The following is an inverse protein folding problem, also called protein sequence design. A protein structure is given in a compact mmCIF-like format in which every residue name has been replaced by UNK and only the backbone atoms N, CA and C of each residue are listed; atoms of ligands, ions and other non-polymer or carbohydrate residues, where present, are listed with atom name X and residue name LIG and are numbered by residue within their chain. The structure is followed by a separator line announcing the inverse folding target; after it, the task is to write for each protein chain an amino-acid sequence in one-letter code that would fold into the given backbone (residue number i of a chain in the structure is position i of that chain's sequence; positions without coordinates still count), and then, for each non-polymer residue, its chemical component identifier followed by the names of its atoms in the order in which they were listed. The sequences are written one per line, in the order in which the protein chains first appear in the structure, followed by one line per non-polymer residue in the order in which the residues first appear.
data_IF_205730660977
#
_entry.id   IF_205730660977
#
_cell.length_a   1.000
_cell.length_b   1.000
_cell.length_c   1.000
_cell.angle_alpha   90.00
_cell.angle_beta   90.00
_cell.angle_gamma   90.00
#
_symmetry.space_group_name_H-M   'P 1'
#
loop_
_entity.id
_entity.type
_entity.pdbx_description
1 polymer ?
#
# COMPACT_ATOMS: atom_id res chain seq x y z
N UNK A 1 3.44 2.84 -13.32
CA UNK A 1 3.16 2.35 -13.96
C UNK A 1 1.71 2.43 -14.21
N UNK A 2 1.47 0.96 -13.45
CA UNK A 2 0.57 0.04 -13.24
C UNK A 2 -0.15 0.47 -12.70
N UNK A 3 -0.54 0.94 -10.78
CA UNK A 3 -1.73 1.47 -10.83
C UNK A 3 -2.12 2.97 -11.67
N UNK A 4 -1.75 3.84 -12.04
CA UNK A 4 -1.95 5.12 -13.12
C UNK A 4 -2.92 4.65 -14.04
N UNK A 5 -2.53 3.65 -14.59
CA UNK A 5 -3.25 2.99 -15.83
C UNK A 5 -4.95 2.23 -15.03
N UNK A 6 -4.64 1.52 -13.92
CA UNK A 6 -5.82 0.65 -13.52
C UNK A 6 -6.69 2.14 -12.74
N UNK A 7 -6.04 3.40 -13.00
CA UNK A 7 -7.05 4.76 -12.11
C UNK A 7 -8.01 5.11 -13.80
N UNK A 8 -7.61 4.84 -14.84
CA UNK A 8 -8.46 4.91 -16.18
C UNK A 8 -9.61 3.91 -15.83
N UNK A 9 -9.45 2.67 -15.99
CA UNK A 9 -10.79 1.82 -15.80
C UNK A 9 -11.54 2.42 -14.80
N UNK A 10 -10.97 3.00 -13.73
CA UNK A 10 -11.99 2.94 -12.52
C UNK A 10 -12.76 4.03 -13.26
N UNK A 11 -12.90 5.03 -14.48
CA UNK A 11 -13.35 6.05 -14.85
C UNK A 11 -14.82 5.34 -15.62
N UNK A 12 -14.19 4.55 -16.37
CA UNK A 12 -15.10 3.17 -17.48
C UNK A 12 -16.33 2.42 -16.26
N UNK A 13 -15.86 1.90 -15.26
CA UNK A 13 -16.66 1.32 -14.40
C UNK A 13 -17.61 2.63 -13.29
N UNK A 14 -17.38 3.97 -13.58
CA UNK A 14 -17.74 4.47 -12.17
C UNK A 14 -19.66 4.88 -12.11
N UNK A 15 -19.94 4.27 -13.51
CA UNK A 15 -21.76 4.55 -13.74
C UNK A 15 -22.30 3.22 -13.64
N UNK A 16 -21.54 2.14 -13.32
CA UNK A 16 -21.91 0.40 -12.91
C UNK A 16 -22.98 0.58 -11.81
N UNK A 17 -23.46 -0.05 -11.61
CA UNK A 17 -24.46 -0.32 -10.28
C UNK A 17 -23.87 -0.55 -9.09
N UNK A 18 -24.17 -0.27 -8.10
CA UNK A 18 -23.54 -0.59 -6.57
C UNK A 18 -23.38 -2.29 -6.26
N UNK A 19 -24.40 -2.99 -6.82
CA UNK A 19 -23.94 -4.22 -6.38
C UNK A 19 -23.17 -4.77 -7.13
N UNK A 20 -23.03 -5.16 -8.38
CA UNK A 20 -22.05 -5.40 -9.25
C UNK A 20 -20.62 -5.14 -8.53
N UNK A 21 -20.72 -3.78 -8.64
CA UNK A 21 -19.28 -2.64 -8.54
C UNK A 21 -18.82 -3.66 -7.56
N UNK A 22 -19.65 -3.88 -6.33
CA UNK A 22 -19.27 -4.40 -4.90
C UNK A 22 -18.40 -6.05 -5.65
N UNK A 23 -19.58 -6.22 -5.84
CA UNK A 23 -19.17 -8.13 -6.03
C UNK A 23 -17.98 -8.28 -7.26
N UNK A 24 -17.74 -7.59 -8.48
CA UNK A 24 -16.74 -6.97 -9.14
C UNK A 24 -15.42 -6.74 -7.87
N UNK A 25 -14.65 -5.95 -7.15
CA UNK A 25 -14.16 -5.35 -6.22
C UNK A 25 -14.11 -6.81 -5.29
N UNK A 26 -15.02 -7.36 -5.10
CA UNK A 26 -14.84 -8.85 -3.65
C UNK A 26 -13.72 -9.70 -4.72
N UNK A 27 -14.43 -9.61 -6.06
CA UNK A 27 -13.68 -11.05 -6.89
C UNK A 27 -12.16 -10.17 -7.43
N UNK A 28 -12.20 -9.36 -7.82
CA UNK A 28 -10.98 -8.87 -8.23
C UNK A 28 -9.63 -9.11 -7.02
N UNK A 29 -10.34 -8.59 -5.64
CA UNK A 29 -9.22 -8.24 -4.38
C UNK A 29 -8.73 -9.98 -4.38
N UNK A 30 -9.85 -10.88 -4.32
CA UNK A 30 -9.42 -12.15 -3.75
C UNK A 30 -9.38 -13.12 -5.26
N UNK A 31 -9.02 -12.75 -6.77
CA UNK A 31 -8.59 -13.09 -7.97
C UNK A 31 -7.22 -13.54 -7.46
N UNK A 32 -6.05 -13.24 -7.16
CA UNK A 32 -4.92 -13.90 -6.85
C UNK A 32 -4.93 -14.88 -6.15
N UNK A 33 -5.25 -14.70 -5.33
CA UNK A 33 -5.74 -16.34 -4.67
C UNK A 33 -6.64 -17.49 -5.08
N UNK A 34 -7.50 -16.51 -6.12
CA UNK A 34 -8.24 -17.84 -6.98
C UNK A 34 -7.48 -18.65 -8.52
N UNK A 35 -6.59 -17.60 -8.38
CA UNK A 35 -5.59 -18.14 -9.24
C UNK A 35 -4.66 -19.12 -8.90
N UNK A 36 -4.00 -18.66 -8.19
CA UNK A 36 -3.14 -19.84 -7.59
C UNK A 36 -3.56 -21.35 -6.95
N UNK A 37 -4.92 -21.35 -6.41
CA UNK A 37 -5.48 -22.65 -6.24
C UNK A 37 -5.73 -23.11 -7.65
N UNK A 38 -5.72 -22.71 -8.89
CA UNK A 38 -5.65 -23.61 -9.97
C UNK A 38 -4.61 -23.66 -10.12
N UNK A 39 -3.86 -23.13 -9.99
CA UNK A 39 -2.12 -23.31 -10.43
C UNK A 39 -1.94 -25.07 -9.89
N UNK A 40 -2.72 -25.31 -8.67
CA UNK A 40 -2.85 -26.97 -8.09
C UNK A 40 -3.30 -27.60 -9.38
N UNK A 41 -4.60 -27.30 -9.68
CA UNK A 41 -4.97 -28.29 -10.63
C UNK A 41 -4.84 -28.00 -12.32
N UNK A 42 -4.11 -27.21 -12.51
CA UNK A 42 -3.09 -27.16 -14.25
C UNK A 42 -1.87 -26.79 -13.90
N UNK A 43 -1.20 -27.86 -14.17
CA UNK A 43 0.23 -27.22 -13.83
C UNK A 43 0.96 -26.99 -15.12
N UNK A 44 0.19 -26.58 -15.90
CA UNK A 44 0.97 -25.48 -16.85
C UNK A 44 0.29 -24.18 -17.03
N UNK A 45 -0.26 -23.46 -15.93
CA UNK A 45 -0.19 -21.99 -15.81
C UNK A 45 0.77 -21.50 -15.58
N UNK A 46 1.14 -20.06 -15.85
CA UNK A 46 2.15 -19.87 -15.37
C UNK A 46 2.09 -19.09 -14.25
N UNK A 47 3.24 -19.60 -12.72
CA UNK A 47 2.98 -19.06 -11.57
C UNK A 47 2.79 -17.72 -11.08
N UNK A 48 1.89 -17.45 -10.25
CA UNK A 48 1.28 -16.11 -10.28
C UNK A 48 2.81 -15.06 -9.10
N UNK A 49 2.84 -16.10 -8.42
CA UNK A 49 4.42 -15.46 -7.57
C UNK A 49 5.36 -15.97 -8.46
N UNK A 50 5.93 -16.42 -9.28
CA UNK A 50 7.20 -16.66 -10.04
C UNK A 50 8.05 -15.31 -10.10
N UNK A 51 8.92 -15.67 -9.14
CA UNK A 51 10.20 -14.65 -9.33
C UNK A 51 11.05 -14.50 -10.00
N UNK A 52 11.78 -14.63 -11.02
CA UNK A 52 12.94 -15.58 -12.22
C UNK A 52 14.30 -14.59 -11.51
N UNK A 53 14.22 -14.14 -10.46
CA UNK A 53 15.63 -13.36 -10.01
C UNK A 53 15.75 -14.51 -9.04
N UNK A 54 17.14 -14.56 -9.00
CA UNK A 54 17.84 -15.78 -8.34
C UNK A 54 18.76 -15.08 -7.38
N UNK A 55 19.12 -13.95 -7.33
CA UNK A 55 19.89 -12.61 -6.62
C UNK A 55 20.21 -13.02 -5.27
N UNK A 56 21.35 -13.41 -4.62
CA UNK A 56 21.22 -13.95 -3.40
C UNK A 56 21.32 -12.49 -3.11
N UNK A 57 20.30 -12.33 -1.76
CA UNK A 57 20.19 -11.36 -0.43
C UNK A 57 21.44 -10.40 -0.08
N UNK A 58 22.44 -11.23 0.10
CA UNK A 58 23.58 -10.34 0.35
C UNK A 58 23.84 -9.76 -0.85
N UNK A 59 24.26 -10.05 -2.11
CA UNK A 59 24.49 -9.40 -3.13
C UNK A 59 23.79 -7.75 -3.84
N UNK A 60 22.75 -8.23 -3.65
CA UNK A 60 21.25 -6.83 -3.06
C UNK A 60 21.82 -5.99 -2.18
N UNK A 61 21.79 -6.28 -1.16
CA UNK A 61 22.68 -5.78 -0.06
C UNK A 61 23.58 -4.75 0.23
N UNK A 62 24.57 -5.77 -0.78
CA UNK A 62 26.06 -5.00 -0.92
C UNK A 62 25.68 -4.02 -2.42
N UNK A 63 25.15 -4.54 -3.32
CA UNK A 63 24.92 -3.00 -4.27
C UNK A 63 24.22 -2.06 -3.86
N UNK A 64 23.33 -2.14 -3.16
CA UNK A 64 22.57 -1.26 -2.34
C UNK A 64 23.31 -0.40 -1.53
N UNK A 65 24.18 -0.97 -0.49
CA UNK A 65 24.97 -0.03 -0.02
C UNK A 65 26.21 0.16 0.00
N UNK A 66 27.27 -0.34 -0.86
CA UNK A 66 28.36 -0.08 -1.34
C UNK A 66 28.64 -0.33 -2.74
N UNK A 67 27.81 -0.18 -3.72
CA UNK A 67 27.71 -0.29 -5.37
C UNK A 67 27.68 1.12 -5.47
N UNK A 68 27.92 0.99 -6.88
CA UNK A 68 27.94 2.45 -8.02
C UNK A 68 26.49 2.62 -7.98
N UNK A 69 26.40 4.39 -8.58
CA UNK A 69 24.66 4.84 -9.11
C UNK A 69 24.14 3.99 -10.13
N UNK A 70 25.42 3.44 -11.34
CA UNK A 70 24.84 2.76 -12.27
C UNK A 70 24.44 1.10 -12.10
N UNK A 71 25.33 0.48 -11.15
CA UNK A 71 24.83 -0.80 -10.77
C UNK A 71 24.27 -0.76 -9.75
N UNK A 72 23.00 0.41 -9.14
CA UNK A 72 22.04 0.02 -8.06
C UNK A 72 20.62 0.41 -9.32
N UNK A 73 21.28 1.43 -10.66
CA UNK A 73 20.18 1.30 -11.74
C UNK A 73 19.86 -0.15 -12.17
N UNK A 74 21.01 -0.64 -13.03
CA UNK A 74 20.96 -1.96 -13.09
C UNK A 74 20.28 -3.17 -12.37
N UNK A 75 20.89 -3.05 -10.99
CA UNK A 75 20.03 -3.80 -10.19
C UNK A 75 18.39 -3.36 -9.98
N UNK A 76 17.84 -1.89 -10.09
CA UNK A 76 16.87 -1.68 -9.66
C UNK A 76 16.01 -1.87 -11.37
N UNK A 77 16.56 -1.51 -12.03
CA UNK A 77 15.88 -2.26 -13.76
C UNK A 77 15.90 -3.80 -13.92
N UNK A 78 16.74 -4.97 -13.13
CA UNK A 78 16.18 -6.05 -12.97
C UNK A 78 15.41 -6.38 -12.02
N UNK A 79 15.13 -6.04 -10.89
CA UNK A 79 14.67 -6.31 -9.42
C UNK A 79 12.89 -5.79 -10.57
N UNK A 80 12.46 -5.05 -11.35
CA UNK A 80 11.68 -4.62 -12.26
C UNK A 80 11.06 -5.39 -13.37
N UNK A 81 12.11 -5.89 -13.73
CA UNK A 81 11.63 -6.96 -14.95
C UNK A 81 11.07 -8.48 -14.17
N UNK A 82 12.15 -8.72 -12.81
CA UNK A 82 12.00 -9.73 -11.98
C UNK A 82 10.18 -9.84 -11.64
N UNK A 83 10.01 -8.65 -11.13
CA UNK A 83 8.74 -8.39 -9.95
C UNK A 83 7.63 -8.21 -10.70
N UNK A 84 7.55 -7.43 -12.28
CA UNK A 84 6.62 -7.17 -13.25
C UNK A 84 5.36 -8.00 -13.29
N UNK A 85 5.66 -9.05 -13.52
CA UNK A 85 4.29 -10.02 -13.65
C UNK A 85 3.79 -10.28 -12.41
N UNK A 86 4.30 -10.77 -11.03
CA UNK A 86 3.91 -10.35 -9.89
C UNK A 86 2.89 -9.13 -9.49
N UNK A 87 3.69 -8.18 -10.07
CA UNK A 87 2.77 -6.50 -9.71
C UNK A 87 1.79 -6.36 -10.69
N UNK A 88 1.75 -6.94 -12.02
CA UNK A 88 0.55 -7.00 -12.62
C UNK A 88 -0.68 -8.41 -12.34
N UNK A 89 -0.24 -9.24 -11.96
CA UNK A 89 -1.28 -10.28 -11.69
C UNK A 89 -1.66 -10.59 -10.33
N UNK A 90 -0.80 -10.28 -9.34
CA UNK A 90 -1.14 -9.95 -7.96
C UNK A 90 -1.93 -8.82 -7.45
N UNK A 91 -0.83 -7.58 -7.89
CA UNK A 91 -0.91 -6.30 -7.19
C UNK A 91 -2.47 -5.56 -8.03
N UNK A 92 -2.26 -6.22 -9.50
CA UNK A 92 -2.66 -5.17 -9.99
C UNK A 92 -4.82 -5.20 -9.68
N UNK A 93 -5.07 -6.23 -10.29
CA UNK A 93 -6.62 -6.77 -9.77
C UNK A 93 -6.40 -5.69 -8.29
N UNK A 94 -5.82 -6.54 -7.19
CA UNK A 94 -6.23 -5.82 -6.02
C UNK A 94 -5.90 -4.42 -6.08
N UNK A 95 -5.49 -3.60 -6.53
CA UNK A 95 -5.40 -1.88 -6.96
C UNK A 95 -6.70 -1.18 -7.25
N UNK A 96 -7.22 -2.12 -8.46
CA UNK A 96 -8.27 -1.79 -8.87
C UNK A 96 -9.39 -2.13 -8.15
N UNK A 97 -9.51 -3.59 -7.31
CA UNK A 97 -10.63 -3.87 -6.12
C UNK A 97 -10.54 -2.76 -4.98
N UNK A 98 -9.46 -1.73 -4.92
CA UNK A 98 -9.17 -1.08 -3.64
C UNK A 98 -9.95 0.33 -4.33
N UNK A 99 -9.64 0.58 -5.50
CA UNK A 99 -10.10 2.04 -6.41
C UNK A 99 -11.59 2.26 -5.92
N UNK A 100 -12.16 0.99 -6.61
CA UNK A 100 -13.80 0.65 -6.86
C UNK A 100 -14.08 0.09 -5.06
N UNK A 101 -13.69 0.05 -4.23
CA UNK A 101 -14.28 -0.34 -2.89
C UNK A 101 -14.13 1.04 -2.38
N UNK A 102 -13.31 2.46 -2.82
CA UNK A 102 -13.13 3.50 -2.44
C UNK A 102 -14.21 4.40 -3.23
N UNK A 103 -14.71 3.87 -4.03
CA UNK A 103 -15.79 5.06 -4.94
C UNK A 103 -17.19 4.38 -4.19
N UNK A 104 -17.27 3.09 -4.02
CA UNK A 104 -17.99 2.38 -3.30
C UNK A 104 -18.55 3.46 -2.00
N UNK A 105 -17.17 3.55 -0.99
CA UNK A 105 -17.72 3.99 -0.02
C UNK A 105 -18.00 5.52 0.17
N UNK A 106 -17.63 6.01 -1.19
CA UNK A 106 -18.08 7.89 -1.35
C UNK A 106 -18.82 7.41 -1.77
N UNK A 107 -19.84 7.16 -2.59
CA UNK A 107 -21.40 7.14 -2.45
C UNK A 107 -22.49 6.25 -1.86
N UNK A 108 -21.68 5.48 -0.99
CA UNK A 108 -22.60 5.03 0.06
C UNK A 108 -22.24 5.88 1.41
N UNK A 109 -21.87 7.51 1.06
CA UNK A 109 -21.70 8.31 2.15
C UNK A 109 -21.00 7.33 3.36
N UNK A 110 -20.13 6.96 3.45
CA UNK A 110 -19.05 5.78 4.13
C UNK A 110 -18.78 6.43 5.36
N UNK A 111 -18.32 7.74 5.37
CA UNK A 111 -17.98 8.55 6.50
C UNK A 111 -18.67 9.30 7.39
N UNK A 112 -19.84 9.64 6.53
CA UNK A 112 -20.73 10.09 7.49
C UNK A 112 -21.83 9.29 8.12
N UNK A 113 -21.53 7.70 7.56
CA UNK A 113 -22.60 6.98 8.20
C UNK A 113 -21.90 6.24 9.29
N UNK A 114 -20.43 6.43 9.18
CA UNK A 114 -19.31 5.93 10.60
C UNK A 114 -19.39 7.00 11.47
N UNK A 115 -19.87 7.98 11.49
CA UNK A 115 -20.18 9.05 12.68
C UNK A 115 -21.68 9.15 13.16
N UNK A 116 -22.28 9.12 12.01
CA UNK A 116 -24.00 8.63 12.73
C UNK A 116 -24.32 7.77 13.42
N UNK A 117 -23.29 6.61 13.43
CA UNK A 117 -24.02 5.24 13.90
C UNK A 117 -22.03 4.94 14.73
N UNK A 118 -21.98 6.12 15.47
CA UNK A 118 -20.13 5.92 16.08
C UNK A 118 -20.42 4.18 17.07
N UNK A 119 -21.44 3.76 17.95
CA UNK A 119 -21.63 2.78 18.67
C UNK A 119 -21.56 1.89 17.63
N UNK A 120 -22.16 1.49 16.59
CA UNK A 120 -22.23 0.44 15.71
C UNK A 120 -20.83 -0.12 15.29
N UNK A 121 -20.17 1.31 14.72
CA UNK A 121 -18.58 1.25 14.34
C UNK A 121 -17.14 1.05 15.08
N UNK A 122 -18.38 1.45 16.44
CA UNK A 122 -17.29 0.59 17.37
C UNK A 122 -16.98 -0.58 17.68
N UNK A 123 -17.72 -1.06 17.78
CA UNK A 123 -17.96 -2.43 17.56
C UNK A 123 -17.27 -3.01 16.67
N UNK A 124 -18.04 -2.59 15.26
CA UNK A 124 -16.84 -3.30 13.92
C UNK A 124 -15.85 -3.02 13.72
N UNK A 125 -15.07 -1.63 14.57
CA UNK A 125 -13.59 -1.55 14.78
C UNK A 125 -13.40 -2.52 15.95
N UNK A 126 -13.55 -2.83 17.06
CA UNK A 126 -12.83 -3.51 18.21
C UNK A 126 -12.97 -5.56 17.54
N UNK A 127 -14.22 -5.99 16.51
CA UNK A 127 -14.33 -6.93 16.53
C UNK A 127 -12.82 -6.99 15.03
N UNK A 128 -12.84 -5.61 13.58
CA UNK A 128 -12.23 -5.96 13.21
C UNK A 128 -10.53 -6.21 13.51
N UNK A 129 -9.95 -4.82 14.16
CA UNK A 129 -9.34 -4.81 14.80
C UNK A 129 -8.27 -6.08 15.56
N UNK A 130 -9.35 -6.59 16.54
CA UNK A 130 -8.76 -7.73 17.21
C UNK A 130 -8.83 -9.33 16.07
N UNK A 131 -9.82 -9.00 15.28
CA UNK A 131 -9.49 -10.54 14.22
C UNK A 131 -8.33 -10.58 14.13
N UNK A 132 -7.66 -8.92 12.78
CA UNK A 132 -6.89 -8.12 12.59
C UNK A 132 -5.66 -8.88 13.03
N UNK A 133 -5.52 -8.44 14.34
CA UNK A 133 -4.09 -8.62 14.75
C UNK A 133 -4.20 -10.44 15.33
N UNK A 134 -5.33 -11.20 15.29
CA UNK A 134 -5.33 -12.50 15.96
C UNK A 134 -4.68 -13.24 14.41
N UNK A 135 -5.07 -12.79 13.53
CA UNK A 135 -4.85 -13.22 12.24
C UNK A 135 -3.35 -12.87 11.40
N UNK A 136 -2.79 -12.04 12.44
CA UNK A 136 -1.59 -11.32 11.93
C UNK A 136 -0.74 -12.24 12.67
N UNK A 137 -1.15 -12.36 14.50
CA UNK A 137 0.10 -12.69 14.89
C UNK A 137 0.15 -14.50 14.73
N UNK A 138 -0.42 -15.46 14.22
CA UNK A 138 -1.18 -16.51 13.98
C UNK A 138 -0.30 -16.55 12.40
N UNK A 139 0.16 -15.72 11.90
CA UNK A 139 0.80 -16.01 10.34
C UNK A 139 2.39 -17.03 10.64
N UNK A 140 2.74 -16.89 11.66
CA UNK A 140 3.93 -17.33 11.75
C UNK A 140 3.93 -18.65 11.90
N UNK A 141 2.47 -19.15 12.99
CA UNK A 141 2.26 -20.81 13.15
C UNK A 141 1.63 -21.20 11.55
N UNK A 142 0.86 -20.31 11.05
CA UNK A 142 0.67 -20.81 9.46
C UNK A 142 1.89 -21.23 8.27
N UNK A 143 2.80 -20.48 8.55
CA UNK A 143 4.06 -20.27 7.78
C UNK A 143 5.01 -21.40 8.35
N UNK A 144 5.24 -22.06 9.25
CA UNK A 144 5.47 -23.10 10.02
C UNK A 144 4.72 -24.57 9.81
N UNK A 145 3.27 -24.54 9.62
CA UNK A 145 2.78 -25.64 9.07
C UNK A 145 3.06 -25.65 7.77
N UNK A 146 3.14 -24.63 7.17
CA UNK A 146 3.34 -24.69 5.84
C UNK A 146 4.76 -25.37 5.08
N UNK A 147 5.81 -24.96 5.68
CA UNK A 147 6.84 -25.27 5.88
C UNK A 147 7.31 -26.58 6.11
N UNK A 148 6.27 -27.38 6.93
CA UNK A 148 6.30 -29.38 7.02
C UNK A 148 5.48 -29.68 6.32
N UNK A 149 4.21 -28.74 5.15
CA UNK A 149 3.25 -29.27 3.93
C UNK A 149 4.65 -29.42 2.57
N UNK A 150 4.64 -30.54 2.03
CA UNK A 150 4.97 -30.62 0.43
C UNK A 150 4.31 -29.14 -0.41
N UNK A 151 5.26 -28.72 -0.97
CA UNK A 151 4.87 -27.52 -1.56
C UNK A 151 3.98 -27.22 -2.72
N UNK A 152 2.76 -27.54 -2.20
CA UNK A 152 1.57 -27.40 -3.01
C UNK A 152 0.82 -26.34 -2.88
N UNK A 153 0.30 -25.75 -4.40
CA UNK A 153 -0.12 -24.50 -4.70
C UNK A 153 -1.61 -23.59 -3.77
N UNK A 154 -2.06 -25.45 -3.30
CA UNK A 154 -3.58 -24.92 -2.78
C UNK A 154 -2.92 -24.27 -1.21
N UNK A 155 -2.11 -24.84 -0.69
CA UNK A 155 -1.30 -24.46 0.65
C UNK A 155 -1.00 -22.99 0.72
N UNK A 156 -0.23 -22.53 -0.01
CA UNK A 156 0.13 -21.58 -0.61
C UNK A 156 -1.40 -20.22 -0.66
N UNK A 157 -2.25 -20.61 -1.60
CA UNK A 157 -3.76 -20.21 -1.59
C UNK A 157 -4.11 -19.76 -0.25
N UNK A 158 -4.62 -21.01 0.80
CA UNK A 158 -4.52 -20.79 1.85
C UNK A 158 -3.97 -19.85 2.45
N UNK A 159 -2.79 -19.86 2.59
CA UNK A 159 -2.12 -18.79 3.33
C UNK A 159 -2.24 -17.31 2.81
N UNK A 160 -2.00 -17.68 1.95
CA UNK A 160 -2.43 -15.72 0.76
C UNK A 160 -4.06 -15.55 1.29
N UNK A 161 -4.82 -16.57 1.40
CA UNK A 161 -6.21 -16.04 1.86
C UNK A 161 -6.03 -15.05 3.11
N UNK A 162 -5.66 -16.23 4.31
CA UNK A 162 -5.74 -15.79 5.85
C UNK A 162 -4.82 -15.02 5.60
N UNK A 163 -4.01 -14.05 5.06
CA UNK A 163 -3.25 -13.09 4.80
C UNK A 163 -3.89 -11.93 4.08
N UNK A 164 -4.62 -12.05 3.45
CA UNK A 164 -5.98 -10.90 2.74
C UNK A 164 -6.53 -10.59 3.76
N UNK A 165 -7.48 -11.69 4.68
CA UNK A 165 -8.20 -11.50 5.23
C UNK A 165 -7.66 -11.00 6.58
N UNK A 166 -6.57 -11.19 6.90
CA UNK A 166 -5.89 -10.24 8.24
C UNK A 166 -6.02 -8.81 7.65
N UNK A 167 -5.22 -8.41 6.44
CA UNK A 167 -5.40 -7.20 5.82
C UNK A 167 -6.71 -6.37 5.55
N UNK A 168 -7.68 -6.87 4.99
CA UNK A 168 -8.91 -6.31 5.23
C UNK A 168 -9.25 -6.13 6.77
N UNK A 169 -9.48 -6.98 7.53
CA UNK A 169 -9.94 -6.70 8.90
C UNK A 169 -9.17 -5.73 9.36
N UNK A 170 -7.65 -5.54 9.40
CA UNK A 170 -6.64 -4.10 9.77
C UNK A 170 -6.95 -2.77 9.22
N UNK A 171 -7.61 -2.85 8.17
CA UNK A 171 -7.66 -1.81 7.08
C UNK A 171 -8.84 -1.43 7.47
N UNK A 172 -10.03 -2.16 7.60
CA UNK A 172 -11.40 -1.61 7.70
C UNK A 172 -10.72 -1.06 9.58
N UNK A 173 -10.72 -2.05 10.51
CA UNK A 173 -9.95 -1.22 11.69
C UNK A 173 -9.36 0.42 11.62
N UNK A 174 -8.59 0.31 10.70
CA UNK A 174 -7.99 1.24 11.05
C UNK A 174 -8.49 2.36 10.21
N UNK A 175 -9.43 2.38 9.07
CA UNK A 175 -10.76 3.25 8.79
C UNK A 175 -10.93 4.06 9.75
N UNK A 176 -11.98 2.79 10.29
CA UNK A 176 -13.01 3.49 11.56
C UNK A 176 -12.00 4.10 12.48
N UNK A 177 -11.29 3.61 12.62
CA UNK A 177 -10.53 4.82 13.96
C UNK A 177 -10.07 6.06 13.67
N UNK A 178 -9.44 5.80 12.78
CA UNK A 178 -9.30 7.40 12.28
C UNK A 178 -10.47 8.19 11.67
N UNK A 179 -11.34 7.74 11.43
CA UNK A 179 -12.86 8.48 10.88
C UNK A 179 -13.50 8.79 12.49
N UNK A 180 -13.69 7.86 13.36
CA UNK A 180 -14.58 8.30 14.21
C UNK A 180 -13.26 9.39 15.45
N UNK A 181 -11.66 9.01 15.04
CA UNK A 181 -11.42 9.72 16.04
C UNK A 181 -11.34 11.30 15.68
N UNK A 182 -11.14 11.42 14.15
CA UNK A 182 -11.41 12.79 13.12
C UNK A 182 -13.07 13.61 13.67
N UNK A 183 -14.16 12.75 14.60
CA UNK A 183 -15.16 13.05 14.80
C UNK A 183 -15.43 13.92 16.11
N UNK A 184 -13.81 13.73 16.86
CA UNK A 184 -13.86 14.35 18.20
C UNK A 184 -12.96 15.46 17.77
N UNK A 185 -13.39 16.01 19.26
CA UNK A 185 -12.40 17.73 19.37
C UNK A 185 -10.57 17.21 19.98
N UNK A 186 -10.45 16.08 20.60
CA UNK A 186 -8.92 15.66 20.60
C UNK A 186 -8.56 15.19 19.29
N UNK A 187 -9.49 14.21 18.79
CA UNK A 187 -8.80 13.69 17.60
C UNK A 187 -8.70 14.96 16.50
N UNK A 188 -9.54 15.63 16.35
CA UNK A 188 -8.87 16.40 15.19
C UNK A 188 -7.90 17.27 15.78
N UNK A 189 -7.39 17.67 16.84
CA UNK A 189 -5.92 18.06 17.09
C UNK A 189 -4.72 17.13 17.00
N UNK A 190 -5.08 15.99 17.05
CA UNK A 190 -4.05 14.77 16.96
C UNK A 190 -3.74 14.59 15.55
N UNK A 191 -4.60 14.99 14.64
CA UNK A 191 -4.56 14.52 13.14
C UNK A 191 -4.26 16.16 12.26
N UNK A 192 -4.52 16.91 12.83
CA UNK A 192 -4.83 18.27 12.43
C UNK A 192 -3.64 18.71 11.33
N UNK A 193 -2.17 18.04 11.97
CA UNK A 193 -0.63 18.21 11.17
C UNK A 193 -0.68 17.07 9.65
N UNK A 194 -1.38 15.98 9.92
CA UNK A 194 -1.65 15.25 8.51
C UNK A 194 -2.45 16.07 7.50
N UNK A 195 -2.91 16.88 7.72
CA UNK A 195 -3.85 17.67 6.62
C UNK A 195 -2.57 18.32 5.73
N UNK A 196 -1.58 18.70 6.53
CA UNK A 196 -0.33 19.86 5.63
C UNK A 196 0.17 18.70 4.82
N UNK A 197 0.70 17.20 4.92
CA UNK A 197 0.85 16.47 4.32
C UNK A 197 0.15 15.73 3.58
N UNK A 198 -1.10 15.62 3.39
CA UNK A 198 -1.92 15.52 2.66
C UNK A 198 -2.57 16.22 1.34
N UNK A 199 -2.35 17.35 1.85
CA UNK A 199 -2.49 18.52 1.18
C UNK A 199 -1.27 18.74 -0.39
N UNK A 200 -0.34 18.29 0.26
CA UNK A 200 1.25 18.06 -0.70
C UNK A 200 1.62 16.67 -0.49
N UNK A 201 0.42 15.47 -1.35
CA UNK A 201 1.04 14.05 -1.51
C UNK A 201 2.08 13.47 -2.49
N UNK A 202 1.28 14.42 -3.65
CA UNK A 202 2.74 13.91 -4.46
C UNK A 202 3.90 14.17 -4.65
N UNK A 203 4.08 15.45 -3.64
CA UNK A 203 5.43 16.12 -3.45
C UNK A 203 6.13 15.84 -2.46
N UNK A 204 5.36 15.03 -1.39
CA UNK A 204 5.93 14.25 -0.03
C UNK A 204 5.98 12.84 -0.23
N UNK A 205 5.18 12.42 -1.53
CA UNK A 205 5.52 11.00 -1.90
C UNK A 205 7.15 10.88 -2.85
N UNK A 206 7.23 11.77 -4.03
CA UNK A 206 8.71 12.16 -4.84
C UNK A 206 9.72 12.40 -3.10
N UNK A 207 9.48 13.55 -2.39
CA UNK A 207 10.24 13.76 -1.32
C UNK A 207 10.85 13.03 -0.50
N UNK A 208 9.64 11.72 -0.41
CA UNK A 208 10.26 10.83 0.36
C UNK A 208 10.70 9.68 -0.23
N UNK A 209 10.74 9.75 -1.39
CA UNK A 209 11.70 8.69 -1.81
C UNK A 209 13.00 9.10 -2.01
N UNK A 210 13.05 10.13 -1.96
CA UNK A 210 14.42 10.87 -2.42
C UNK A 210 15.19 10.44 -0.67
N UNK A 211 14.06 11.11 0.28
CA UNK A 211 15.18 11.23 1.10
C UNK A 211 15.42 9.66 1.87
N UNK A 212 14.84 8.74 1.86
CA UNK A 212 15.04 7.13 1.76
C UNK A 212 16.14 7.17 1.20
N UNK A 213 15.69 7.15 -0.39
CA UNK A 213 17.00 6.75 -1.47
C UNK A 213 18.52 7.22 -0.96
N UNK A 214 18.69 8.65 -0.41
CA UNK A 214 19.63 9.24 0.06
C UNK A 214 20.13 8.45 1.60
N UNK A 215 19.44 8.14 2.56
CA UNK A 215 19.52 7.66 3.95
C UNK A 215 19.64 5.75 3.55
N UNK A 216 19.34 5.58 2.89
CA UNK A 216 19.70 4.32 2.51
C UNK A 216 20.86 3.81 1.80
N UNK A 217 20.79 4.74 0.56
CA UNK A 217 21.74 3.47 -0.62
C UNK A 217 23.05 4.85 -0.72
N UNK A 218 23.82 3.67 -1.03
CA UNK A 218 25.50 3.70 -1.37
C UNK A 218 26.07 5.47 -1.73
N UNK A 219 25.38 5.93 -2.50
CA UNK A 219 25.45 7.42 -2.73
C UNK A 219 25.22 8.60 -1.58
N UNK A 220 24.87 8.45 -0.82
CA UNK A 220 24.03 8.99 0.53
C UNK A 220 24.78 8.52 1.74
N UNK A 221 24.01 8.17 2.68
CA UNK A 221 24.53 7.13 4.17
C UNK A 221 25.20 6.23 4.04
N UNK A 222 24.43 5.08 3.00
CA UNK A 222 24.76 3.68 2.65
C UNK A 222 23.96 3.07 3.50
N UNK A 223 22.77 2.92 4.71
CA UNK A 223 22.48 2.29 5.59
C UNK A 223 21.23 1.05 5.06
N UNK A 224 21.41 0.59 3.64
CA UNK A 224 20.71 -0.39 3.30
C UNK A 224 21.28 -1.88 3.94
N UNK A 225 20.14 -3.07 4.91
CA UNK A 225 20.44 -4.11 5.17
C UNK A 225 21.49 -3.54 6.90
N UNK A 226 22.44 -2.24 7.30
CA UNK A 226 22.91 -2.06 8.45
C UNK A 226 22.01 -1.79 9.24
N UNK A 227 20.94 -1.21 8.99
CA UNK A 227 20.06 -0.62 10.34
C UNK A 227 18.76 -1.73 10.83
N UNK A 228 18.67 -2.29 11.70
CA UNK A 228 17.92 -2.95 11.70
C UNK A 228 16.13 -2.40 12.01
N UNK A 229 15.36 -3.33 11.67
CA UNK A 229 13.94 -2.87 12.15
C UNK A 229 13.62 -2.01 12.67
N UNK A 230 13.84 -2.60 13.86
CA UNK A 230 13.17 -1.61 15.26
C UNK A 230 13.85 0.28 15.45
N UNK A 231 15.48 0.50 14.82
CA UNK A 231 15.80 1.54 15.00
C UNK A 231 15.44 1.88 13.54
N UNK A 232 15.19 1.56 12.60
CA UNK A 232 14.64 1.90 10.80
C UNK A 232 13.15 2.86 11.06
N UNK A 233 12.27 2.12 12.03
CA UNK A 233 11.35 3.08 12.49
C UNK A 233 11.44 4.55 13.50
N UNK A 234 12.55 4.85 14.04
CA UNK A 234 13.00 6.12 14.46
C UNK A 234 13.08 7.04 13.12
N UNK A 235 13.80 6.51 12.18
CA UNK A 235 14.19 7.09 10.98
C UNK A 235 13.07 7.36 9.73
N UNK A 236 12.05 6.50 10.08
CA UNK A 236 10.68 6.95 9.42
C UNK A 236 10.00 7.74 10.05
N UNK A 237 9.99 7.86 11.28
CA UNK A 237 9.43 8.81 12.10
C UNK A 237 9.85 9.82 11.92
N UNK A 238 11.04 10.29 12.28
CA UNK A 238 11.77 11.57 11.94
C UNK A 238 11.52 12.37 10.51
N UNK A 239 11.79 11.45 9.74
CA UNK A 239 11.40 11.46 8.05
C UNK A 239 10.25 12.37 7.94
N UNK A 240 9.23 11.31 8.52
CA UNK A 240 7.72 11.76 8.22
C UNK A 240 7.73 13.38 9.42
N UNK A 241 8.26 13.28 9.80
CA UNK A 241 7.78 14.55 11.08
C UNK A 241 8.55 15.73 10.53
N UNK A 242 9.86 15.60 9.50
CA UNK A 242 10.57 16.63 8.91
C UNK A 242 9.66 17.08 7.66
N UNK A 243 8.95 16.09 6.62
CA UNK A 243 7.88 16.15 5.87
C UNK A 243 6.66 17.35 6.24
N UNK A 244 6.05 16.53 7.51
CA UNK A 244 4.66 17.18 8.32
C UNK A 244 5.28 18.94 8.37
N UNK A 245 6.43 19.34 8.67
CA UNK A 245 6.83 20.82 9.50
C UNK A 245 7.40 21.34 7.78
N UNK A 246 8.25 20.46 7.05
CA UNK A 246 8.22 21.22 5.64
C UNK A 246 7.27 21.14 4.81
N UNK A 247 5.88 20.61 4.82
CA UNK A 247 4.62 20.47 4.30
C UNK A 247 4.03 21.92 5.09
N UNK A 248 4.13 21.98 6.42
CA UNK A 248 2.91 23.15 6.95
C UNK A 248 3.81 24.61 6.50
N UNK A 249 5.34 24.60 6.54
CA UNK A 249 5.66 25.39 6.44
C UNK A 249 6.08 26.04 4.36
N UNK A 250 5.76 25.03 4.03
CA UNK A 250 5.66 25.57 3.02
C UNK A 250 3.75 25.91 2.02
N UNK A 251 2.79 25.70 3.09
CA UNK A 251 1.45 25.62 3.00
C UNK A 251 1.49 27.17 3.09
N UNK A 252 2.25 27.93 4.04
CA UNK A 252 1.77 28.92 4.96
C UNK A 252 2.39 30.33 3.73
N UNK A 253 3.02 29.85 2.78
CA UNK A 253 3.78 30.62 1.35
C UNK A 253 2.97 30.38 -0.03
N UNK A 254 2.62 29.07 0.30
CA UNK A 254 2.02 28.73 -1.00
C UNK A 254 0.80 28.07 -0.81
N UNK A 255 -0.10 27.82 -1.88
CA UNK A 255 -1.54 27.12 -1.99
C UNK A 255 -1.19 25.53 -2.07
N UNK A 256 0.02 25.32 -3.28
CA UNK A 256 0.23 23.91 -3.40
C UNK A 256 1.45 23.38 -3.32
N UNK A 257 1.64 22.02 -2.76
CA UNK A 257 3.22 21.55 -3.15
C UNK A 257 3.44 22.51 -4.83
N UNK A 258 5.08 21.59 -5.36
CA UNK A 258 5.32 22.27 -6.02
C UNK A 258 4.89 21.38 -7.23
N UNK A 259 5.24 20.14 -6.69
CA UNK A 259 4.39 18.92 -7.95
C UNK A 259 3.21 19.00 -8.01
N UNK A 260 2.28 19.46 -7.16
CA UNK A 260 0.81 19.21 -7.27
C UNK A 260 0.72 20.76 -7.94
N UNK A 261 1.73 21.89 -8.13
CA UNK A 261 1.50 22.79 -8.89
C UNK A 261 1.74 22.54 -10.39
N UNK A 262 2.73 22.07 -10.42
CA UNK A 262 3.38 21.32 -12.26
C UNK A 262 2.34 20.75 -12.90
N UNK A 263 1.33 19.53 -12.17
CA UNK A 263 1.05 18.78 -12.54
C UNK A 263 -0.41 19.51 -12.65
N UNK A 264 -1.13 20.61 -12.07
CA UNK A 264 -2.14 21.36 -12.35
C UNK A 264 -1.93 22.15 -13.51
N UNK A 265 -0.90 22.80 -13.60
CA UNK A 265 -0.43 23.34 -14.76
C UNK A 265 -0.58 22.58 -15.71
N UNK A 266 -0.56 21.35 -16.01
CA UNK A 266 -0.09 20.17 -17.71
C UNK A 266 -1.83 19.89 -17.81
N UNK A 267 -2.32 19.52 -16.43
CA UNK A 267 -3.35 18.80 -16.41
C UNK A 267 -4.68 20.02 -16.92
N UNK A 268 -4.77 21.48 -16.51
CA UNK A 268 -5.67 22.32 -16.44
C UNK A 268 -5.08 23.65 -17.36
N UNK A 269 -4.27 24.02 -17.90
CA UNK A 269 -3.89 24.74 -18.43
C UNK A 269 -3.63 26.45 -17.94
N UNK A 270 -4.19 26.41 -17.04
CA UNK A 270 -4.63 27.98 -16.01
C UNK A 270 -4.36 27.30 -14.59
N UNK A 271 -3.30 28.00 -14.01
CA UNK A 271 -3.50 28.35 -12.95
C UNK A 271 -3.64 29.61 -12.49
N UNK A 272 -4.61 30.27 -12.06
CA UNK A 272 -4.77 31.29 -10.79
C UNK A 272 -4.37 31.20 -9.52
#
# INVERSE_FOLDING_TARGET
LSYSLLGIVLLLLRKTKTVPLFLLSLFLYFLPIFYIALESRFPGLPSALSSTGNMAIDQVIATYSKGTWTEIIALRLHEYAVFRNINLMYYGPKILSLFLLGHLGHRLHFLSTIQARKFWYLLIFAFSFTCGIFLTAKMEAVIDWMANAETNPLYTAIYMGVFELANIFLATGYIIAVVLLAGTRPGKRILSPLKYVGRMALTNYLMQSVLFMTVMLSWGFGLFGSVEPRHLLWIVAAVFAFQIMASKIWLHYYRFGPLEWIWRKLTYGRIK
#
